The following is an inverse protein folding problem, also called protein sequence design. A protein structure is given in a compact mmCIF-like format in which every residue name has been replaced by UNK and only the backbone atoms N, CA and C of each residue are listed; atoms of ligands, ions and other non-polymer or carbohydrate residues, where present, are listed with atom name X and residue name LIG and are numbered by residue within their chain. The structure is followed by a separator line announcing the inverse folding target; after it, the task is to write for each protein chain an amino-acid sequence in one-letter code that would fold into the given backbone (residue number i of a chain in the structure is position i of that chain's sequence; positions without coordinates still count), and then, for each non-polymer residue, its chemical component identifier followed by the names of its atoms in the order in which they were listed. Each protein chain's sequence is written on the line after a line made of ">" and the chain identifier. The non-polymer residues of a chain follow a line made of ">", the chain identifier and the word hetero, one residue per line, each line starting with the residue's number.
data_IF_263888474161
#
_entry.id   IF_263888474161
#
_cell.length_a   1.000
_cell.length_b   1.000
_cell.length_c   1.000
_cell.angle_alpha   90.00
_cell.angle_beta   90.00
_cell.angle_gamma   90.00
#
_symmetry.space_group_name_H-M   'P 1'
#
loop_
_entity.id
_entity.type
_entity.pdbx_description
1 polymer ?
#
# COMPACT_ATOMS: atom_id res chain seq x y z
N UNK A 1 -21.14 8.69 -2.95
CA UNK A 1 -21.07 8.04 -4.76
C UNK A 1 -21.20 9.08 -5.33
N UNK A 2 -21.29 10.33 -5.37
CA UNK A 2 -20.78 11.36 -6.54
C UNK A 2 -19.09 12.03 -6.75
N UNK A 3 -18.83 12.35 -5.43
CA UNK A 3 -17.61 12.15 -5.49
C UNK A 3 -16.47 11.50 -5.78
N UNK A 4 -17.06 10.43 -5.98
CA UNK A 4 -16.15 9.04 -6.46
C UNK A 4 -15.99 9.45 -8.16
N UNK A 5 -17.70 9.47 -8.70
CA UNK A 5 -17.69 9.48 -9.73
C UNK A 5 -17.03 10.56 -10.54
N UNK A 6 -17.15 11.65 -9.65
CA UNK A 6 -16.56 12.79 -10.08
C UNK A 6 -14.78 12.75 -10.34
N UNK A 7 -14.34 12.26 -9.56
CA UNK A 7 -12.65 11.96 -9.00
C UNK A 7 -12.37 11.47 -10.34
N UNK A 8 -12.89 10.51 -10.58
CA UNK A 8 -12.64 9.37 -11.80
C UNK A 8 -12.89 9.35 -12.97
N UNK A 9 -13.74 10.34 -13.55
CA UNK A 9 -14.23 11.19 -14.22
C UNK A 9 -12.79 12.22 -14.76
N UNK A 10 -12.58 12.89 -14.24
CA UNK A 10 -11.51 14.07 -13.84
C UNK A 10 -10.06 12.83 -14.13
N UNK A 11 -9.50 11.79 -13.06
CA UNK A 11 -8.61 11.40 -13.53
C UNK A 11 -7.93 11.07 -14.55
N UNK A 12 -9.40 9.87 -15.00
CA UNK A 12 -9.07 9.31 -16.76
C UNK A 12 -9.02 10.69 -17.71
N UNK A 13 -9.30 11.87 -17.56
CA UNK A 13 -8.93 12.82 -18.40
C UNK A 13 -7.75 13.75 -18.29
N UNK A 14 -7.15 13.09 -17.38
CA UNK A 14 -5.61 13.55 -16.96
C UNK A 14 -4.72 12.30 -16.33
N UNK A 15 -4.13 11.29 -17.76
CA UNK A 15 -2.89 10.58 -17.28
C UNK A 15 -2.24 10.62 -16.31
N UNK A 16 -1.75 11.99 -16.40
CA UNK A 16 -0.79 12.49 -15.63
C UNK A 16 -0.55 12.29 -14.14
N UNK A 17 -1.88 12.29 -13.69
CA UNK A 17 -2.94 12.72 -12.56
C UNK A 17 -2.93 11.76 -12.02
N UNK A 18 -3.16 10.57 -12.53
CA UNK A 18 -3.09 9.01 -12.35
C UNK A 18 -1.75 8.63 -11.73
N UNK A 19 -0.65 9.23 -12.35
CA UNK A 19 0.51 8.63 -12.22
C UNK A 19 0.94 9.05 -11.02
N UNK A 20 0.83 10.91 -11.15
CA UNK A 20 1.35 11.43 -9.79
C UNK A 20 0.78 10.80 -8.59
N UNK A 21 -0.35 10.52 -8.35
CA UNK A 21 -1.03 9.99 -7.49
C UNK A 21 0.21 8.62 -6.86
N UNK A 22 0.27 7.64 -7.57
CA UNK A 22 0.84 6.48 -7.72
C UNK A 22 2.41 6.74 -7.22
N UNK A 23 2.93 7.67 -7.89
CA UNK A 23 4.27 8.53 -7.36
C UNK A 23 4.42 8.93 -6.14
N UNK A 24 3.29 9.25 -5.63
CA UNK A 24 3.23 10.34 -4.31
C UNK A 24 2.66 8.84 -3.64
N UNK A 25 2.50 7.96 -3.33
CA UNK A 25 2.24 6.93 -2.65
C UNK A 25 3.42 6.07 -2.37
N UNK A 26 4.37 6.16 -3.53
CA UNK A 26 5.91 5.14 -3.35
C UNK A 26 6.59 6.56 -2.64
N UNK A 27 6.41 7.66 -2.55
CA UNK A 27 7.04 8.97 -2.24
C UNK A 27 6.59 8.92 -0.65
N UNK A 28 5.66 8.27 -0.41
CA UNK A 28 5.10 8.40 1.07
C UNK A 28 5.85 7.18 1.87
N UNK A 29 5.58 5.76 1.00
CA UNK A 29 6.08 5.04 1.85
C UNK A 29 7.38 5.23 1.64
N UNK A 30 8.60 5.12 0.66
CA UNK A 30 10.16 5.77 1.05
C UNK A 30 10.12 6.85 1.89
N UNK A 31 9.48 7.63 2.06
CA UNK A 31 9.55 8.98 3.08
C UNK A 31 9.56 8.55 4.40
N UNK A 32 8.43 8.01 4.87
CA UNK A 32 8.40 7.11 6.21
C UNK A 32 9.39 6.47 6.76
N UNK A 33 9.96 5.14 5.45
CA UNK A 33 10.77 4.92 6.01
C UNK A 33 12.05 5.50 6.46
N UNK A 34 12.75 6.25 5.38
CA UNK A 34 13.22 7.15 5.84
C UNK A 34 13.43 7.84 6.71
N UNK A 35 12.89 8.66 6.87
CA UNK A 35 11.97 9.62 8.58
C UNK A 35 12.45 8.53 9.46
N UNK A 36 11.82 7.20 9.62
CA UNK A 36 11.60 6.51 11.13
C UNK A 36 13.26 5.93 11.07
N UNK A 37 14.33 5.58 9.83
CA UNK A 37 15.37 5.35 9.95
C UNK A 37 16.17 6.32 10.49
N UNK A 38 16.02 7.34 9.79
CA UNK A 38 17.32 8.42 10.50
C UNK A 38 17.16 9.38 11.50
N UNK A 39 15.51 8.78 12.17
CA UNK A 39 15.26 9.69 13.50
C UNK A 39 14.59 8.60 14.30
N UNK A 40 15.45 7.47 14.33
CA UNK A 40 14.63 6.66 14.99
C UNK A 40 15.29 6.44 16.55
N UNK A 41 16.34 7.08 16.98
CA UNK A 41 16.77 7.54 18.44
C UNK A 41 15.46 8.57 18.69
N UNK A 42 15.41 10.15 18.29
CA UNK A 42 14.58 10.91 18.51
C UNK A 42 13.26 10.75 19.18
N UNK A 43 12.75 9.37 17.79
CA UNK A 43 11.72 9.24 17.84
C UNK A 43 11.01 8.33 19.24
N UNK A 44 12.24 7.49 19.42
CA UNK A 44 12.05 6.49 20.65
C UNK A 44 11.99 7.19 21.43
N UNK A 45 13.11 8.37 21.99
CA UNK A 45 13.33 9.22 23.07
C UNK A 45 11.50 10.03 23.02
N UNK A 46 11.05 11.05 22.21
CA UNK A 46 10.02 11.26 22.45
C UNK A 46 9.08 10.39 22.52
N UNK A 47 8.63 8.61 22.26
CA UNK A 47 7.87 8.07 22.59
C UNK A 47 7.79 7.75 24.23
N UNK A 48 8.83 7.68 24.68
CA UNK A 48 9.79 7.07 26.15
C UNK A 48 9.48 8.44 27.15
N UNK A 49 8.97 9.91 26.42
CA UNK A 49 8.77 10.50 27.93
C UNK A 49 7.52 10.66 28.71
N UNK A 50 6.54 10.66 27.29
CA UNK A 50 4.88 10.74 27.60
C UNK A 50 4.12 9.24 26.77
N UNK A 51 4.64 7.58 27.23
CA UNK A 51 4.34 6.39 26.26
C UNK A 51 2.43 6.59 26.24
N UNK A 52 1.41 7.09 27.32
CA UNK A 52 0.59 7.31 27.43
C UNK A 52 -0.21 7.66 25.73
N UNK A 53 0.57 9.18 25.52
CA UNK A 53 -0.13 9.99 25.19
C UNK A 53 0.68 9.51 23.86
N UNK A 54 1.69 9.89 23.59
CA UNK A 54 2.47 9.30 22.50
C UNK A 54 2.29 8.26 21.69
N UNK A 55 2.32 7.35 22.30
CA UNK A 55 1.81 5.52 21.28
C UNK A 55 0.63 5.70 20.44
N UNK A 56 -0.40 6.46 21.07
CA UNK A 56 -1.50 6.77 20.45
C UNK A 56 -1.57 7.54 19.17
N UNK A 57 -0.80 8.60 19.56
CA UNK A 57 -0.54 9.55 18.46
C UNK A 57 0.62 9.10 17.68
N UNK A 58 1.48 8.19 17.41
CA UNK A 58 2.25 7.46 16.94
C UNK A 58 1.27 6.35 16.02
N UNK A 59 0.49 5.91 16.73
CA UNK A 59 -0.41 4.67 15.77
C UNK A 59 -0.95 5.30 15.12
N UNK A 60 -1.88 6.66 15.61
CA UNK A 60 -2.60 7.62 14.83
C UNK A 60 -2.18 8.05 13.44
N UNK A 61 -1.08 8.58 13.35
CA UNK A 61 -0.35 8.85 12.29
C UNK A 61 -0.01 7.86 11.18
N UNK A 62 0.46 6.34 11.82
CA UNK A 62 0.84 5.45 10.83
C UNK A 62 -0.24 5.12 10.27
N UNK A 63 -1.50 5.12 11.19
CA UNK A 63 -3.12 4.55 10.18
C UNK A 63 -3.20 5.60 9.68
N UNK A 64 -3.25 6.81 9.54
CA UNK A 64 -3.10 7.62 8.48
C UNK A 64 -2.14 7.74 7.84
N UNK A 65 -1.10 7.41 7.22
CA UNK A 65 -0.20 7.15 6.60
C UNK A 65 -0.56 6.05 5.54
N UNK A 66 -1.00 5.23 6.22
CA UNK A 66 -1.10 3.63 5.22
C UNK A 66 -2.89 4.47 4.74
N UNK A 67 -3.70 4.84 5.39
CA UNK A 67 -4.62 5.34 5.01
C UNK A 67 -4.85 5.98 3.38
N UNK A 68 -3.38 6.94 3.61
CA UNK A 68 -3.47 7.65 2.48
C UNK A 68 -2.63 7.10 1.02
N UNK A 69 -1.93 6.36 2.08
CA UNK A 69 -1.04 5.39 0.46
C UNK A 69 -2.26 4.69 -0.05
N UNK A 70 -3.16 3.97 0.64
CA UNK A 70 -4.16 3.11 0.06
C UNK A 70 -5.16 4.04 -0.39
N UNK A 71 -5.34 5.63 -0.74
CA UNK A 71 -6.35 6.07 -1.03
C UNK A 71 -5.27 6.87 -2.58
N UNK A 72 -4.29 7.28 -2.48
CA UNK A 72 -3.42 7.46 -3.87
C UNK A 72 -3.50 6.48 -4.35
N UNK A 73 -3.02 4.70 -4.21
CA UNK A 73 -3.11 3.75 -4.81
C UNK A 73 -4.35 3.71 -5.43
N UNK A 74 -5.04 3.52 -5.17
CA UNK A 74 -6.83 3.53 -5.15
C UNK A 74 -6.73 4.34 -6.33
N UNK A 75 -6.71 5.63 -6.22
CA UNK A 75 -7.14 6.97 -7.34
C UNK A 75 -5.78 6.33 -8.75
N UNK A 76 -4.67 5.83 -8.53
CA UNK A 76 -3.78 5.71 -9.36
C UNK A 76 -4.21 4.62 -10.40
N UNK A 77 -4.55 3.66 -9.54
CA UNK A 77 -5.13 2.43 -10.19
C UNK A 77 -6.44 2.63 -11.11
N UNK A 78 -7.24 3.50 -10.94
CA UNK A 78 -8.50 4.37 -11.77
C UNK A 78 -8.46 3.90 -13.09
N UNK A 79 -7.26 4.35 -13.35
CA UNK A 79 -6.99 3.86 -14.87
C UNK A 79 -7.45 2.49 -15.60
N UNK A 80 -7.20 1.56 -14.70
CA UNK A 80 -7.09 0.02 -15.39
C UNK A 80 -8.35 -0.80 -15.20
N UNK A 81 -9.73 -0.06 -14.65
CA UNK A 81 -11.08 -0.50 -14.65
C UNK A 81 -11.18 -0.27 -15.32
N UNK A 82 -12.11 -0.97 -16.65
CA UNK A 82 -12.86 -0.65 -17.88
C UNK A 82 -14.22 -0.59 -17.79
N UNK A 83 -14.50 -1.63 -16.28
CA UNK A 83 -16.14 -1.96 -16.42
C UNK A 83 -16.80 -2.03 -14.74
N UNK A 84 -15.75 -1.47 -13.93
CA UNK A 84 -17.17 -2.17 -12.54
C UNK A 84 -17.06 -0.37 -11.62
N UNK A 85 -18.48 -0.43 -11.28
CA UNK A 85 -18.74 0.49 -10.49
C UNK A 85 -18.46 0.63 -9.00
N UNK A 86 -17.38 0.06 -8.42
CA UNK A 86 -17.58 -0.50 -7.39
C UNK A 86 -15.99 0.57 -7.14
N UNK A 87 -16.51 2.12 -6.42
CA UNK A 87 -15.30 2.67 -5.54
C UNK A 87 -14.40 1.52 -4.63
N UNK A 88 -13.42 1.73 -4.00
CA UNK A 88 -12.44 1.12 -3.00
C UNK A 88 -12.27 -0.57 -3.19
N UNK A 89 -12.43 -1.10 -3.94
CA UNK A 89 -11.83 -2.42 -4.39
C UNK A 89 -10.28 -2.59 -3.72
N UNK A 90 -10.01 -3.32 -3.21
CA UNK A 90 -8.61 -3.40 -3.30
C UNK A 90 -8.25 -4.31 -4.60
N UNK A 91 -7.28 -4.03 -5.09
CA UNK A 91 -6.39 -4.25 -6.20
C UNK A 91 -6.71 -5.87 -6.57
N UNK A 92 -7.59 -5.71 -8.04
CA UNK A 92 -7.65 -6.87 -8.96
C UNK A 92 -6.16 -6.40 -9.38
N UNK A 93 -5.10 -7.10 -8.52
CA UNK A 93 -3.72 -7.85 -8.98
C UNK A 93 -4.28 -8.95 -10.69
N UNK A 94 -3.14 -8.77 -11.05
CA UNK A 94 -3.11 -9.62 -11.84
C UNK A 94 -3.12 -11.28 -11.66
N UNK A 95 -4.51 -11.65 -10.48
CA UNK A 95 -4.13 -12.82 -10.12
C UNK A 95 -5.63 -13.61 -10.43
N UNK A 96 -5.70 -13.86 -11.68
CA UNK A 96 -7.01 -14.88 -12.22
C UNK A 96 -6.26 -16.08 -11.70
N UNK A 97 -6.74 -16.09 -10.41
CA UNK A 97 -5.95 -17.16 -9.41
C UNK A 97 -5.95 -17.23 -7.94
N UNK A 98 -7.19 -17.11 -7.74
CA UNK A 98 -6.96 -16.93 -6.49
C UNK A 98 -7.75 -18.35 -5.92
N UNK A 99 -6.54 -18.93 -5.83
CA UNK A 99 -6.34 -20.71 -5.39
C UNK A 99 -6.48 -20.70 -4.15
N UNK A 100 -6.63 -21.21 -2.56
CA UNK A 100 -6.43 -21.15 -1.59
C UNK A 100 -5.06 -20.95 -0.70
N UNK A 101 -4.81 -20.29 0.04
CA UNK A 101 -3.57 -19.94 0.69
C UNK A 101 -2.75 -21.55 0.85
N UNK A 102 -3.73 -22.56 0.94
CA UNK A 102 -2.74 -23.98 1.15
C UNK A 102 -2.02 -23.96 -0.23
N UNK A 103 -2.81 -23.69 -1.47
CA UNK A 103 -2.33 -23.64 -3.03
C UNK A 103 -0.70 -23.33 -3.05
N UNK A 104 -0.32 -21.80 -2.56
CA UNK A 104 -0.05 -20.58 -2.40
C UNK A 104 1.48 -21.29 -1.47
N UNK A 105 1.18 -21.70 -0.59
CA UNK A 105 2.19 -22.40 0.46
C UNK A 105 2.48 -23.96 0.48
N UNK A 106 1.70 -24.51 -0.79
CA UNK A 106 2.17 -25.92 -1.29
C UNK A 106 3.33 -25.37 -2.68
N UNK A 107 2.69 -24.62 -3.26
CA UNK A 107 3.89 -24.87 -4.43
C UNK A 107 5.07 -23.43 -4.13
N UNK A 108 4.84 -22.50 -2.86
CA UNK A 108 6.41 -21.64 -2.47
C UNK A 108 7.08 -22.93 -1.84
N UNK A 109 7.17 -23.85 -1.13
CA UNK A 109 7.53 -25.68 -0.59
C UNK A 109 8.00 -25.80 -1.65
N UNK A 110 7.27 -26.02 -2.48
CA UNK A 110 7.67 -26.87 -3.92
C UNK A 110 9.12 -26.07 -4.56
N UNK A 111 8.58 -24.65 -4.49
CA UNK A 111 9.68 -24.09 -5.17
C UNK A 111 11.10 -24.00 -4.06
N UNK A 112 11.19 -23.78 -2.71
CA UNK A 112 12.07 -23.70 -1.75
C UNK A 112 13.14 -25.07 -2.15
N UNK A 113 11.72 -26.40 -2.11
CA UNK A 113 12.92 -27.82 -2.25
C UNK A 113 13.72 -28.02 -3.75
N UNK A 114 13.30 -27.08 -4.73
CA UNK A 114 13.72 -27.11 -5.95
C UNK A 114 15.45 -26.07 -6.37
N UNK A 115 15.16 -25.08 -4.74
CA UNK A 115 16.13 -24.39 -4.99
C UNK A 115 17.67 -24.78 -4.01
N UNK A 116 16.88 -25.66 -2.90
CA UNK A 116 17.49 -26.61 -2.01
C UNK A 116 18.38 -27.46 -3.03
N UNK A 117 18.08 -28.00 -3.81
CA UNK A 117 18.33 -28.97 -4.69
C UNK A 117 19.72 -28.45 -5.73
N UNK A 118 19.41 -27.32 -6.17
CA UNK A 118 20.50 -26.87 -7.00
C UNK A 118 21.36 -26.48 -6.07
N UNK A 119 21.69 -26.26 -4.97
CA UNK A 119 23.13 -25.81 -3.91
C UNK A 119 23.47 -26.99 -3.49
N UNK A 120 23.22 -28.36 -3.48
CA UNK A 120 23.93 -29.09 -2.80
C UNK A 120 24.21 -29.84 -4.23
#
# INVERSE_FOLDING_TARGET
>A
MSVCKSLKGYTRKHERLADLFSLLAVALLFGTFYIVLAYHTPIVGWLKRDAVIHVPIAVALLLLDIFLMYMFLNIGSARFSEEDESCFHTFKGRRSGSGSLGIMFSNWLHHMEQVGKKHR
#
